data_IF_783676016156
#
_entry.id   IF_783676016156
#
_cell.length_a   1.000
_cell.length_b   1.000
_cell.length_c   1.000
_cell.angle_alpha   90.00
_cell.angle_beta   90.00
_cell.angle_gamma   90.00
#
_symmetry.space_group_name_H-M   'P 1'
#
loop_
_entity.id
_entity.type
_entity.pdbx_description
1 polymer ?
#
# COMPACT_ATOMS: atom_id res chain seq x y z
N UNK A 1 5.73 5.85 60.36
CA UNK A 1 4.57 5.41 59.27
C UNK A 1 5.12 5.42 57.69
N UNK A 2 5.86 4.25 57.35
CA UNK A 2 6.43 4.03 56.24
C UNK A 2 5.66 4.08 54.94
N UNK A 3 6.01 4.59 53.91
CA UNK A 3 5.27 4.68 52.36
C UNK A 3 5.35 3.22 51.77
N UNK A 4 5.57 2.13 52.42
CA UNK A 4 5.72 0.85 52.12
C UNK A 4 4.34 -0.14 52.09
N UNK A 5 3.54 0.19 52.94
CA UNK A 5 2.95 -0.66 53.68
C UNK A 5 1.02 -0.42 52.90
N UNK A 6 0.96 0.14 51.76
CA UNK A 6 -0.59 0.02 51.04
C UNK A 6 -0.72 -1.21 50.33
N UNK A 7 -1.41 -2.01 50.36
CA UNK A 7 -1.77 -3.19 50.14
C UNK A 7 -2.23 -2.89 48.38
N UNK A 8 -1.77 -4.31 47.92
CA UNK A 8 -1.52 -3.67 46.49
C UNK A 8 -2.89 -3.69 45.37
N UNK A 9 -4.16 -3.45 46.10
CA UNK A 9 -5.37 -3.66 45.98
C UNK A 9 -5.78 -1.87 45.32
N UNK A 10 -5.08 -1.29 45.74
CA UNK A 10 -5.79 0.47 46.08
C UNK A 10 -4.60 1.05 44.85
N UNK A 11 -3.64 0.94 44.03
CA UNK A 11 -3.34 1.17 42.75
C UNK A 11 -4.27 1.50 42.23
N UNK A 12 -4.74 3.22 41.56
CA UNK A 12 -6.06 3.18 40.30
C UNK A 12 -5.36 2.70 39.26
N UNK A 13 -6.06 1.61 38.52
CA UNK A 13 -6.06 1.19 37.69
C UNK A 13 -5.63 2.29 36.30
N UNK A 14 -4.28 2.44 36.01
CA UNK A 14 -3.98 3.75 35.11
C UNK A 14 -4.25 3.01 33.90
N UNK A 15 -5.79 4.28 32.91
CA UNK A 15 -6.04 4.03 31.65
C UNK A 15 -5.29 2.94 31.16
N UNK A 16 -6.21 1.62 30.87
CA UNK A 16 -5.45 1.29 29.43
C UNK A 16 -6.29 1.83 28.84
N UNK A 17 -5.25 2.25 27.62
CA UNK A 17 -5.92 2.67 26.38
C UNK A 17 -6.85 1.87 25.57
N UNK A 18 -8.01 2.69 25.97
CA UNK A 18 -9.49 2.44 24.99
C UNK A 18 -8.98 1.69 23.75
N UNK A 19 -9.02 0.28 24.08
CA UNK A 19 -8.96 -0.32 23.01
C UNK A 19 -9.90 0.01 21.49
N UNK A 20 -9.30 0.91 20.06
CA UNK A 20 -10.73 0.91 18.88
C UNK A 20 -11.77 -0.34 19.33
N UNK A 21 -12.61 0.13 19.30
CA UNK A 21 -13.99 -0.52 18.52
C UNK A 21 -14.07 -0.99 17.70
N UNK A 22 -14.48 -2.60 17.63
CA UNK A 22 -14.42 -3.48 16.64
C UNK A 22 -14.69 -2.49 15.43
N UNK A 23 -15.70 -2.30 15.09
CA UNK A 23 -16.07 -1.46 14.46
C UNK A 23 -14.96 -0.86 13.18
N UNK A 24 -14.38 0.11 14.16
CA UNK A 24 -13.29 1.00 13.76
C UNK A 24 -12.04 0.07 13.31
N UNK A 25 -11.60 -0.56 13.87
CA UNK A 25 -10.63 -1.63 13.71
C UNK A 25 -11.01 -2.13 11.88
N UNK A 26 -12.24 -2.74 11.58
CA UNK A 26 -12.80 -3.39 10.51
C UNK A 26 -12.76 -2.37 9.68
N UNK A 27 -12.90 -0.91 9.52
CA UNK A 27 -13.24 -0.22 8.84
C UNK A 27 -11.48 0.23 8.05
N UNK A 28 -10.34 0.05 9.26
CA UNK A 28 -9.31 0.68 8.85
C UNK A 28 -8.85 -0.56 7.84
N UNK A 29 -8.70 -2.18 8.46
CA UNK A 29 -8.25 -2.84 7.73
C UNK A 29 -8.95 -3.17 6.34
N UNK A 30 -10.14 -2.98 6.10
CA UNK A 30 -10.70 -2.58 4.83
C UNK A 30 -9.96 -1.53 3.75
N UNK A 31 -10.07 -0.26 4.70
CA UNK A 31 -8.91 0.92 3.57
C UNK A 31 -7.89 0.25 3.65
N UNK A 32 -7.05 -0.62 4.60
CA UNK A 32 -5.53 -1.08 4.00
C UNK A 32 -5.85 -2.14 2.68
N UNK A 33 -6.75 -2.77 2.66
CA UNK A 33 -6.84 -3.90 2.64
C UNK A 33 -7.36 -2.97 0.77
N UNK A 34 -7.95 -2.23 0.73
CA UNK A 34 -8.15 -1.95 -0.46
C UNK A 34 -7.10 -0.76 -1.12
N UNK A 35 -6.18 0.15 -0.28
CA UNK A 35 -4.93 0.62 -0.92
C UNK A 35 -4.52 -0.61 -1.49
N UNK A 36 -4.18 -1.87 -0.93
CA UNK A 36 -2.86 -3.19 -1.26
C UNK A 36 -3.94 -3.59 -2.48
N UNK A 37 -5.33 -3.57 -2.75
CA UNK A 37 -5.93 -4.28 -3.99
C UNK A 37 -5.97 -3.51 -5.11
N UNK A 38 -5.97 -2.17 -4.95
CA UNK A 38 -5.29 -1.03 -6.16
C UNK A 38 -3.83 -1.11 -6.10
N UNK A 39 -3.13 -1.22 -5.46
CA UNK A 39 -1.53 -1.40 -5.65
C UNK A 39 -1.43 -2.95 -6.47
N UNK A 40 -2.43 -4.18 -6.14
CA UNK A 40 -1.88 -4.81 -6.67
C UNK A 40 -2.15 -5.22 -8.07
N UNK A 41 -4.00 -5.28 -8.55
CA UNK A 41 -4.44 -4.69 -9.69
C UNK A 41 -3.71 -4.03 -10.91
N UNK A 42 -3.34 -2.77 -10.23
CA UNK A 42 -2.41 -1.93 -11.18
C UNK A 42 -1.06 -2.57 -11.61
N UNK A 43 -0.77 -3.27 -11.30
CA UNK A 43 0.91 -4.03 -11.53
C UNK A 43 0.41 -5.28 -12.55
N UNK A 44 -0.72 -5.67 -12.00
CA UNK A 44 -1.54 -6.69 -13.66
C UNK A 44 -2.00 -6.27 -14.18
N UNK A 45 -2.67 -5.24 -14.50
CA UNK A 45 -3.08 -4.52 -15.67
C UNK A 45 -2.30 -3.91 -16.48
N UNK A 46 -1.34 -3.04 -15.70
CA UNK A 46 0.07 -2.94 -17.07
C UNK A 46 0.69 -3.52 -17.39
N UNK A 47 1.07 -5.00 -16.72
CA UNK A 47 1.64 -6.83 -17.37
C UNK A 47 1.20 -6.71 -18.56
N UNK A 48 -0.47 -6.64 -18.44
CA UNK A 48 -1.56 -7.32 -19.82
C UNK A 48 -1.35 -5.76 -20.56
N UNK A 49 -1.53 -4.64 -20.49
CA UNK A 49 -1.60 -3.92 -21.61
C UNK A 49 -0.04 -3.25 -22.19
N UNK A 50 0.97 -3.69 -21.47
CA UNK A 50 2.34 -2.82 -21.85
C UNK A 50 2.42 -3.17 -23.00
N UNK A 51 2.24 -4.84 -23.96
CA UNK A 51 2.26 -4.79 -25.12
C UNK A 51 2.06 -3.99 -26.12
N UNK A 52 0.83 -3.20 -25.68
CA UNK A 52 -0.19 -2.54 -26.50
C UNK A 52 -0.01 -1.25 -26.58
N UNK A 53 0.73 -0.90 -25.28
CA UNK A 53 1.27 0.41 -24.95
C UNK A 53 3.03 0.37 -25.70
N UNK A 54 3.60 -0.07 -25.70
CA UNK A 54 4.78 -0.26 -26.69
C UNK A 54 4.40 -0.05 -27.99
N UNK A 55 3.50 -0.88 -28.54
CA UNK A 55 2.82 -1.16 -30.23
C UNK A 55 2.36 0.68 -30.11
N UNK A 56 1.72 1.24 -29.76
CA UNK A 56 1.36 2.78 -29.86
C UNK A 56 2.59 3.43 -29.94
N UNK A 57 3.07 3.50 -28.57
CA UNK A 57 4.24 4.76 -28.09
C UNK A 57 5.58 4.28 -28.73
N UNK A 58 5.77 3.38 -29.01
CA UNK A 58 7.40 2.84 -29.62
C UNK A 58 8.34 2.34 -29.03
N UNK A 59 9.70 2.79 -28.85
CA UNK A 59 10.54 2.59 -27.22
C UNK A 59 10.68 0.88 -26.65
N UNK A 60 10.57 -0.07 -27.49
CA UNK A 60 10.97 -1.37 -27.18
C UNK A 60 11.66 -1.78 -26.30
N UNK A 61 13.34 -0.95 -26.34
CA UNK A 61 14.11 -1.19 -25.98
C UNK A 61 13.82 -0.34 -24.52
N UNK A 62 13.14 0.60 -24.03
CA UNK A 62 12.47 0.83 -22.92
C UNK A 62 11.28 -0.51 -21.80
N UNK A 63 10.95 -0.76 -22.42
CA UNK A 63 9.78 -2.08 -22.15
C UNK A 63 10.18 -2.23 -20.59
N UNK A 64 11.39 -2.94 -20.57
CA UNK A 64 11.98 -3.29 -18.76
C UNK A 64 11.82 -2.13 -18.18
N UNK A 65 12.56 -1.04 -18.35
CA UNK A 65 12.56 0.11 -17.39
C UNK A 65 11.05 0.87 -16.63
N UNK A 66 9.88 0.07 -17.20
CA UNK A 66 8.60 0.59 -17.15
C UNK A 66 7.96 -0.11 -15.92
N UNK A 67 8.80 -1.26 -15.62
CA UNK A 67 8.52 -1.84 -14.46
C UNK A 67 9.84 -1.71 -13.48
N UNK A 68 11.19 -1.51 -14.12
CA UNK A 68 12.08 -1.53 -12.99
C UNK A 68 12.17 -0.51 -12.40
N UNK A 69 12.07 0.73 -13.21
CA UNK A 69 11.57 2.19 -12.79
C UNK A 69 10.79 2.23 -11.49
N UNK A 70 9.38 1.61 -11.51
CA UNK A 70 8.25 1.40 -11.01
C UNK A 70 8.83 0.84 -9.26
N UNK A 71 9.65 -0.67 -9.52
CA UNK A 71 10.30 -1.25 -8.66
C UNK A 71 11.18 -0.73 -8.08
N UNK A 72 12.21 0.12 -8.38
CA UNK A 72 12.82 0.76 -7.94
C UNK A 72 12.60 1.77 -6.80
N UNK A 73 11.70 2.95 -7.25
CA UNK A 73 11.56 3.59 -6.39
C UNK A 73 10.76 3.25 -5.80
N UNK A 74 9.99 2.14 -5.62
CA UNK A 74 8.84 1.41 -4.43
C UNK A 74 9.95 1.09 -3.73
N UNK A 75 10.53 0.41 -4.32
CA UNK A 75 11.45 -0.50 -3.06
C UNK A 75 12.53 0.67 -2.18
N UNK A 76 13.20 1.61 -2.84
CA UNK A 76 14.02 2.41 -2.39
C UNK A 76 12.72 3.66 -0.93
N UNK A 77 11.53 3.46 -0.94
CA UNK A 77 10.98 4.16 -0.06
C UNK A 77 10.28 4.24 0.54
N UNK A 78 10.57 1.91 0.81
CA UNK A 78 9.65 1.44 1.47
C UNK A 78 10.63 2.26 3.42
N UNK A 79 12.00 2.09 2.88
CA UNK A 79 12.45 2.35 4.40
C UNK A 79 12.26 4.13 4.37
N UNK A 80 11.88 4.49 3.50
CA UNK A 80 11.42 6.03 3.50
C UNK A 80 10.28 6.51 4.48
N UNK A 81 9.33 5.80 4.17
CA UNK A 81 7.91 5.81 4.42
C UNK A 81 7.80 5.34 5.58
N UNK A 82 8.49 4.02 5.77
CA UNK A 82 8.11 3.37 6.99
C UNK A 82 8.80 4.02 8.19
N UNK A 83 10.00 4.89 8.45
CA UNK A 83 10.47 6.00 9.37
C UNK A 83 9.41 7.39 9.38
N UNK A 84 9.26 7.77 7.93
CA UNK A 84 8.14 9.27 8.70
C UNK A 84 7.10 8.49 9.06
N UNK A 85 6.33 7.01 8.88
CA UNK A 85 5.29 6.57 9.35
C UNK A 85 5.41 6.75 11.01
N UNK A 86 6.66 6.48 11.54
CA UNK A 86 6.97 6.65 12.70
C UNK A 86 7.36 7.72 13.42
N UNK A 87 7.49 8.78 12.55
CA UNK A 87 7.58 9.87 13.02
C UNK A 87 6.35 11.05 12.52
N UNK A 88 5.68 10.85 11.88
CA UNK A 88 4.63 11.80 11.36
C UNK A 88 3.09 10.92 11.97
N UNK A 89 3.41 9.92 12.36
CA UNK A 89 2.05 9.16 12.38
C UNK A 89 1.77 8.15 11.13
N UNK A 90 1.24 7.24 10.79
CA UNK A 90 0.78 6.06 10.06
C UNK A 90 -0.04 6.74 8.92
N UNK A 91 -1.23 7.26 9.54
CA UNK A 91 -2.41 7.87 9.17
C UNK A 91 -2.08 8.62 8.00
N UNK A 92 -1.50 9.85 8.36
CA UNK A 92 -1.20 10.99 7.10
C UNK A 92 -0.21 10.50 6.07
N UNK A 93 0.78 9.63 6.79
CA UNK A 93 1.75 9.10 5.78
C UNK A 93 1.08 8.32 4.83
N UNK A 94 0.42 7.07 4.76
CA UNK A 94 -0.77 6.41 4.26
C UNK A 94 -1.42 7.24 3.38
N UNK A 95 -1.99 7.98 3.74
CA UNK A 95 -2.70 8.76 2.65
C UNK A 95 -2.04 9.71 1.73
N UNK A 96 -0.91 10.31 2.18
CA UNK A 96 -0.10 10.56 1.57
C UNK A 96 0.52 10.11 0.55
N UNK A 97 0.40 8.57 0.83
CA UNK A 97 1.45 7.61 -0.43
C UNK A 97 0.13 7.62 -1.40
N UNK A 98 -0.82 7.13 -0.89
CA UNK A 98 -2.19 6.89 -1.80
C UNK A 98 -2.33 7.86 -2.68
N UNK A 99 -2.35 9.29 -2.71
CA UNK A 99 -2.19 10.20 -3.20
C UNK A 99 -1.43 10.47 -4.20
N UNK A 100 -0.03 10.22 -3.72
CA UNK A 100 1.42 9.84 -4.93
C UNK A 100 0.79 8.86 -5.98
N UNK A 101 0.23 7.88 -5.62
CA UNK A 101 0.40 6.63 -5.84
C UNK A 101 -0.85 7.02 -7.02
N UNK A 102 -2.20 7.40 -6.80
CA UNK A 102 -3.18 7.73 -7.50
C UNK A 102 -2.92 9.06 -8.97
N UNK A 103 -2.13 9.61 -8.57
CA UNK A 103 -1.66 11.15 -8.73
C UNK A 103 -0.77 9.83 -10.39
N UNK A 104 0.00 9.66 -9.84
CA UNK A 104 1.17 8.63 -10.79
C UNK A 104 0.30 8.02 -11.77
N UNK A 105 -0.44 7.04 -11.14
CA UNK A 105 -1.43 6.07 -12.13
C UNK A 105 -2.03 7.17 -12.94
N UNK A 106 -2.77 8.12 -12.77
CA UNK A 106 -3.59 9.09 -13.64
C UNK A 106 -2.81 9.55 -14.54
N UNK A 107 -1.87 9.89 -14.44
CA UNK A 107 -0.49 10.16 -15.38
C UNK A 107 0.16 9.44 -16.36
N UNK A 108 -0.16 8.30 -15.85
CA UNK A 108 1.04 7.23 -16.78
C UNK A 108 -0.48 6.97 -17.78
N UNK A 109 -1.94 6.99 -17.53
CA UNK A 109 -3.15 7.09 -18.47
C UNK A 109 -3.10 8.10 -19.52
N UNK A 110 -1.83 9.37 -19.25
CA UNK A 110 -2.33 10.39 -20.16
C UNK A 110 -0.89 10.36 -20.67
N UNK A 111 -0.31 9.32 -20.04
CA UNK A 111 1.59 9.20 -20.89
C UNK A 111 1.50 9.62 -22.56
N UNK A 112 2.50 10.43 -23.56
CA UNK A 112 2.21 10.63 -24.89
C UNK A 112 3.93 10.02 -25.15
N UNK A 113 4.88 9.78 -24.28
CA UNK A 113 6.17 8.59 -25.06
C UNK A 113 6.05 7.54 -23.81
N UNK A 114 7.31 6.73 -23.90
CA UNK A 114 8.09 5.48 -23.35
C UNK A 114 8.59 6.50 -22.28
N UNK A 115 9.40 7.23 -22.49
CA UNK A 115 10.06 7.95 -21.30
C UNK A 115 9.39 9.16 -20.39
N UNK A 116 8.01 9.11 -21.01
CA UNK A 116 7.27 10.06 -20.22
C UNK A 116 6.31 9.07 -19.27
N UNK A 117 6.10 7.65 -19.52
CA UNK A 117 5.45 7.03 -19.00
C UNK A 117 6.49 6.56 -17.88
N UNK A 118 7.95 5.78 -18.13
CA UNK A 118 8.68 5.75 -17.39
C UNK A 118 8.74 6.66 -15.86
N UNK A 119 8.69 8.34 -16.14
CA UNK A 119 8.76 8.94 -15.14
C UNK A 119 7.73 8.65 -14.66
N UNK A 120 6.57 9.19 -15.12
CA UNK A 120 5.25 8.48 -14.14
C UNK A 120 5.24 7.54 -13.02
N UNK A 121 5.48 6.44 -13.64
CA UNK A 121 5.96 5.26 -13.40
C UNK A 121 6.84 5.30 -11.98
N UNK A 122 7.98 6.24 -11.90
CA UNK A 122 9.04 6.22 -11.01
C UNK A 122 8.08 7.44 -9.97
N UNK A 123 7.32 8.47 -10.44
CA UNK A 123 6.38 8.70 -9.40
C UNK A 123 5.54 8.08 -8.23
N UNK A 124 4.76 6.64 -9.63
CA UNK A 124 3.87 6.28 -8.85
C UNK A 124 4.33 4.88 -7.85
N UNK A 125 5.77 4.67 -8.31
CA UNK A 125 6.35 3.76 -7.05
C UNK A 125 6.80 4.52 -6.26
N UNK A 126 7.51 5.69 -5.66
CA UNK A 126 6.81 6.48 -4.38
C UNK A 126 5.98 6.25 -3.78
N UNK A 127 4.67 6.61 -4.45
CA UNK A 127 3.48 6.23 -3.47
C UNK A 127 3.11 5.08 -2.88
N UNK A 128 3.43 3.97 -4.08
CA UNK A 128 3.46 2.18 -3.72
C UNK A 128 4.11 2.07 -2.35
N UNK A 129 5.72 2.52 -2.45
CA UNK A 129 6.34 2.13 -0.83
C UNK A 129 5.63 2.55 -0.18
N UNK A 130 5.27 3.48 0.19
CA UNK A 130 3.80 3.70 1.32
C UNK A 130 3.09 2.29 1.92
N UNK A 131 2.92 2.22 1.22
CA UNK A 131 1.46 1.37 1.29
C UNK A 131 1.63 -0.19 2.30
N UNK A 132 2.62 -0.95 1.75
CA UNK A 132 2.90 -2.26 2.46
C UNK A 132 3.57 -2.31 3.53
N UNK A 133 4.28 -0.74 3.88
CA UNK A 133 4.85 -0.74 5.34
C UNK A 133 4.39 -0.45 6.01
N UNK A 134 3.43 0.76 6.02
CA UNK A 134 2.45 1.27 6.83
C UNK A 134 1.11 0.61 6.67
N UNK A 135 1.10 0.20 6.01
CA UNK A 135 -0.05 -1.89 6.10
C UNK A 135 0.35 -2.25 7.45
N UNK A 136 1.19 -2.65 7.42
CA UNK A 136 1.81 -4.01 8.19
C UNK A 136 1.83 -3.65 9.65
N UNK A 137 2.37 -2.15 10.00
CA UNK A 137 2.45 -1.33 11.19
C UNK A 137 1.36 -1.01 11.26
N UNK A 138 0.25 -1.09 11.26
CA UNK A 138 -0.99 -0.55 11.45
C UNK A 138 -1.56 -1.69 11.44
N UNK A 139 -1.70 -2.55 11.38
CA UNK A 139 -2.08 -4.02 11.60
C UNK A 139 -0.93 -4.45 12.90
N UNK A 140 0.22 -4.57 12.98
CA UNK A 140 0.44 -4.69 14.10
C UNK A 140 0.53 -4.14 15.45
N UNK A 141 -0.34 -2.49 14.89
CA UNK A 141 -0.91 -2.13 16.50
C UNK A 141 -2.31 -2.23 16.83
N UNK A 142 -3.12 -2.70 15.77
CA UNK A 142 -4.66 -2.81 15.83
C UNK A 142 -5.12 -4.52 16.29
N UNK A 143 -3.65 -5.48 16.52
CA UNK A 143 -4.11 -6.60 16.75
C UNK A 143 -2.99 -7.21 17.46
N UNK A 144 -3.11 -8.21 18.01
CA UNK A 144 -2.26 -8.76 19.12
C UNK A 144 -1.61 -9.99 17.59
N UNK A 145 -0.76 -10.38 18.71
CA UNK A 145 0.48 -11.22 17.95
C UNK A 145 -0.57 -12.80 17.37
N UNK A 146 -1.36 -13.45 17.93
CA UNK A 146 -2.04 -13.99 18.14
C UNK A 146 -2.80 -14.01 16.75
N UNK A 147 -3.61 -12.90 16.75
CA UNK A 147 -4.27 -11.72 15.48
C UNK A 147 -3.96 -11.91 14.46
N UNK A 148 -2.60 -11.58 14.24
CA UNK A 148 -2.09 -11.16 12.96
C UNK A 148 -1.94 -11.84 12.35
N UNK A 149 -1.30 -13.32 11.90
CA UNK A 149 -1.35 -14.76 11.18
C UNK A 149 -2.77 -14.54 10.49
N UNK A 150 -3.99 -14.55 11.13
CA UNK A 150 -5.12 -14.39 10.24
C UNK A 150 -5.33 -13.15 9.37
N UNK A 151 -5.52 -12.19 9.64
CA UNK A 151 -4.87 -10.54 9.16
C UNK A 151 -4.68 -10.95 8.25
N UNK A 152 -3.14 -11.38 7.96
CA UNK A 152 -2.41 -11.59 6.96
C UNK A 152 -2.69 -12.37 5.90
N UNK A 153 -3.32 -13.87 6.18
CA UNK A 153 -4.13 -14.42 5.40
C UNK A 153 -5.29 -13.51 4.52
N UNK A 154 -5.88 -12.71 4.91
CA UNK A 154 -6.90 -11.91 4.44
C UNK A 154 -6.35 -11.38 3.29
N UNK A 155 -5.07 -10.35 3.51
CA UNK A 155 -4.24 -9.45 3.00
C UNK A 155 -3.52 -10.17 1.51
N UNK A 156 -2.75 -11.10 2.41
CA UNK A 156 -2.96 -12.10 0.90
C UNK A 156 -3.66 -12.36 -0.04
N UNK A 157 -4.72 -12.88 0.61
CA UNK A 157 -5.80 -13.10 -0.32
C UNK A 157 -6.20 -11.88 -1.76
N UNK A 158 -5.88 -11.10 -0.83
CA UNK A 158 -5.96 -9.75 -1.79
C UNK A 158 -5.12 -9.52 -2.96
N UNK A 159 -3.64 -10.02 -2.99
CA UNK A 159 -3.33 -10.00 -4.17
C UNK A 159 -3.64 -11.18 -5.09
N UNK A 160 -3.86 -12.47 -4.80
CA UNK A 160 -4.84 -13.65 -5.16
C UNK A 160 -5.82 -13.09 -5.96
N UNK A 161 -6.53 -12.81 -5.22
CA UNK A 161 -7.97 -11.78 -6.26
C UNK A 161 -7.57 -10.68 -7.24
N UNK A 162 -6.60 -9.91 -6.69
CA UNK A 162 -5.88 -9.23 -8.02
C UNK A 162 -5.26 -9.67 -9.01
N UNK A 163 -5.11 -10.55 -8.97
CA UNK A 163 -4.15 -11.64 -9.83
C UNK A 163 -5.06 -12.14 -10.98
N UNK A 164 -6.14 -12.39 -10.53
CA UNK A 164 -7.39 -12.94 -11.68
C UNK A 164 -7.92 -11.48 -11.88
N UNK A 165 -8.77 -10.13 -11.36
CA UNK A 165 -9.10 -9.48 -11.46
C UNK A 165 -8.30 -8.57 -12.67
N UNK A 166 -7.08 -8.13 -12.47
CA UNK A 166 -6.25 -7.55 -13.27
C UNK A 166 -5.90 -7.73 -14.87
N UNK A 167 -5.88 -9.01 -14.96
CA UNK A 167 -5.52 -9.58 -16.46
C UNK A 167 -6.91 -9.08 -16.83
N UNK A 168 -8.10 -9.70 -16.07
CA UNK A 168 -9.33 -9.25 -16.97
C UNK A 168 -9.55 -7.95 -17.27
N UNK A 169 -9.59 -6.95 -16.09
CA UNK A 169 -10.17 -5.35 -16.56
C UNK A 169 -8.74 -4.67 -17.41
N UNK A 170 -7.67 -5.80 -17.25
CA UNK A 170 -6.57 -5.13 -18.59
C UNK A 170 -7.06 -5.77 -19.77
N UNK A 171 -7.21 -7.05 -19.98
CA UNK A 171 -7.89 -7.72 -21.30
C UNK A 171 -8.84 -6.55 -21.63
N UNK A 172 -9.74 -6.16 -20.91
CA UNK A 172 -11.08 -4.97 -21.28
C UNK A 172 -10.86 -3.97 -21.79
N UNK A 173 -9.65 -3.45 -21.18
CA UNK A 173 -9.17 -2.12 -21.53
C UNK A 173 -8.77 -1.96 -22.59
N UNK A 174 -8.09 -3.26 -23.25
CA UNK A 174 -6.99 -3.21 -24.36
C UNK A 174 -7.71 -3.77 -25.72
N UNK A 175 -9.35 -4.41 -25.48
CA UNK A 175 -10.08 -4.20 -26.51
C UNK A 175 -11.30 -3.49 -26.82
N UNK A 176 -11.04 -2.38 -25.82
CA UNK A 176 -11.51 -1.21 -26.13
C UNK A 176 -11.22 -0.07 -26.48
#
# INVERSE_FOLDING_TARGET
>A
MTMHDRPAHDRPVHDRPAHPSQARRTVVVGCVMLAMFMAAVEVTIVATALPQIVAKLGGFSLYTWVFAGFLLTQTATILVFGKLADLYGRRPVLIAGIVVFLVGSTLCGFAWSMPALIGFRLLQGLGAGSIQPVAATIIGDLYSPRERPRIQGYLSSVWGFAAIVGPLAGGLIVEA
#
